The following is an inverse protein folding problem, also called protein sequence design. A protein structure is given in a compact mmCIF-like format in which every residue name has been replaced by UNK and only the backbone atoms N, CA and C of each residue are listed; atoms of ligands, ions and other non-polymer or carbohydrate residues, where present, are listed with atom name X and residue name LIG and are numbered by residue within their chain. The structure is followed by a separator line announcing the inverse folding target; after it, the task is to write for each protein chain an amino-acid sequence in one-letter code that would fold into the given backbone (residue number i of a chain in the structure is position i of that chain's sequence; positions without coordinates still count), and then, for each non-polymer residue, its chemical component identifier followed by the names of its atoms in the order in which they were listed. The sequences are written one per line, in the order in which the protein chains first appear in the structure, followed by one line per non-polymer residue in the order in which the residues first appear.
data_IF_278803025303
#
_entry.id   IF_278803025303
#
_cell.length_a   1.000
_cell.length_b   1.000
_cell.length_c   1.000
_cell.angle_alpha   90.00
_cell.angle_beta   90.00
_cell.angle_gamma   90.00
#
_symmetry.space_group_name_H-M   'P 1'
#
loop_
_entity.id
_entity.type
_entity.pdbx_description
1 polymer ?
#
# COMPACT_ATOMS: atom_id res chain seq x y z
N UNK A 1 -21.51 -1.21 2.72
CA UNK A 1 -20.93 -2.50 1.71
C UNK A 1 -20.99 -2.67 0.65
N UNK A 2 -22.51 -2.55 -0.10
CA UNK A 2 -22.87 -2.72 -1.53
C UNK A 2 -21.59 -2.09 -2.57
N UNK A 3 -21.71 -0.76 -2.13
CA UNK A 3 -21.08 0.32 -3.07
C UNK A 3 -19.46 -0.42 -3.14
N UNK A 4 -19.10 -1.18 -2.31
CA UNK A 4 -17.54 -1.23 -1.96
C UNK A 4 -17.63 -2.78 -3.13
N UNK A 5 -18.22 -3.32 -2.85
CA UNK A 5 -18.76 -4.66 -3.79
C UNK A 5 -18.76 -4.41 -5.12
N UNK A 6 -19.44 -3.40 -5.50
CA UNK A 6 -20.20 -2.76 -7.12
C UNK A 6 -18.58 -2.25 -7.38
N UNK A 7 -17.91 -1.33 -6.58
CA UNK A 7 -16.22 -1.38 -7.03
C UNK A 7 -15.63 -2.13 -7.57
N UNK A 8 -15.37 -3.14 -7.00
CA UNK A 8 -14.84 -4.48 -7.14
C UNK A 8 -15.07 -5.16 -8.40
N UNK A 9 -16.58 -5.47 -8.46
CA UNK A 9 -17.25 -5.83 -9.56
C UNK A 9 -17.04 -5.24 -10.73
N UNK A 10 -17.00 -3.80 -10.85
CA UNK A 10 -16.44 -2.69 -11.72
C UNK A 10 -15.03 -2.87 -11.65
N UNK A 11 -14.40 -3.08 -11.25
CA UNK A 11 -13.04 -2.91 -11.30
C UNK A 11 -12.56 -4.19 -11.87
N UNK A 12 -13.18 -5.03 -11.91
CA UNK A 12 -12.41 -6.34 -12.25
C UNK A 12 -12.92 -6.92 -13.75
N UNK A 13 -14.47 -6.55 -13.85
CA UNK A 13 -15.01 -6.25 -15.23
C UNK A 13 -14.64 -5.85 -15.94
N UNK A 14 -14.70 -4.35 -15.98
CA UNK A 14 -14.60 -3.35 -16.89
C UNK A 14 -12.95 -3.69 -17.74
N UNK A 15 -12.12 -4.70 -16.90
CA UNK A 15 -10.59 -4.75 -17.42
C UNK A 15 -10.82 -6.55 -18.10
N UNK A 16 -11.65 -6.98 -17.85
CA UNK A 16 -11.60 -8.52 -18.38
C UNK A 16 -12.16 -8.56 -19.88
N UNK A 17 -13.20 -7.79 -20.07
CA UNK A 17 -13.49 -7.86 -21.60
C UNK A 17 -12.83 -7.82 -23.11
N UNK A 18 -11.65 -6.93 -23.10
CA UNK A 18 -10.85 -7.38 -23.97
C UNK A 18 -9.87 -8.48 -24.01
N UNK A 19 -9.31 -8.86 -24.98
CA UNK A 19 -8.21 -10.19 -25.27
C UNK A 19 -6.88 -9.91 -24.20
N UNK A 20 -6.32 -10.65 -24.63
CA UNK A 20 -4.72 -10.79 -24.40
C UNK A 20 -3.87 -9.55 -25.12
N UNK A 21 -4.33 -9.88 -26.22
CA UNK A 21 -3.55 -9.46 -27.70
C UNK A 21 -4.85 -7.55 -28.43
N UNK A 22 -5.56 -7.35 -27.69
CA UNK A 22 -6.54 -6.34 -27.65
C UNK A 22 -6.53 -4.93 -27.47
N UNK A 23 -5.59 -5.00 -26.05
CA UNK A 23 -5.28 -4.20 -24.88
C UNK A 23 -4.08 -3.78 -25.71
N UNK A 24 -4.04 -2.97 -26.61
CA UNK A 24 -3.45 -1.80 -26.98
C UNK A 24 -2.87 -1.05 -25.78
N UNK A 25 -1.25 -0.40 -25.61
CA UNK A 25 -0.60 0.48 -24.30
C UNK A 25 -1.95 1.83 -24.06
N UNK A 26 -2.86 2.36 -25.11
CA UNK A 26 -4.14 3.21 -25.50
C UNK A 26 -5.36 3.01 -24.46
N UNK A 27 -5.68 1.76 -24.52
CA UNK A 27 -6.39 0.95 -23.91
C UNK A 27 -6.56 1.39 -22.46
N UNK A 28 -5.43 0.52 -21.74
CA UNK A 28 -4.85 1.12 -20.43
C UNK A 28 -4.79 2.15 -19.70
N UNK A 29 -4.60 2.89 -20.66
CA UNK A 29 -4.25 4.56 -19.86
C UNK A 29 -6.21 4.77 -19.90
N UNK A 30 -6.78 4.60 -20.55
CA UNK A 30 -8.38 4.96 -20.44
C UNK A 30 -9.09 3.97 -19.44
N UNK A 31 -8.70 3.05 -19.45
CA UNK A 31 -9.35 2.27 -18.06
C UNK A 31 -8.60 2.44 -16.75
N UNK A 32 -7.37 2.94 -16.27
CA UNK A 32 -6.66 2.95 -15.61
C UNK A 32 -7.43 4.72 -15.16
N UNK A 33 -7.00 5.51 -15.95
CA UNK A 33 -7.97 6.57 -15.34
C UNK A 33 -9.56 6.53 -15.10
N UNK A 34 -10.55 5.88 -15.67
CA UNK A 34 -11.92 5.45 -15.27
C UNK A 34 -11.98 4.97 -13.66
N UNK A 35 -11.37 3.50 -13.70
CA UNK A 35 -11.78 3.51 -12.95
C UNK A 35 -10.64 3.94 -11.65
N UNK A 36 -9.54 4.59 -11.53
CA UNK A 36 -8.71 5.29 -10.68
C UNK A 36 -9.56 6.47 -10.18
N UNK A 37 -10.78 7.07 -10.99
CA UNK A 37 -11.20 7.68 -10.54
C UNK A 37 -12.38 7.56 -9.37
N UNK A 38 -13.34 6.29 -10.06
CA UNK A 38 -14.18 5.72 -9.72
C UNK A 38 -13.62 5.41 -7.53
N UNK A 39 -12.55 4.67 -8.00
CA UNK A 39 -12.01 4.62 -6.61
C UNK A 39 -11.57 5.91 -5.79
N UNK A 40 -10.80 6.46 -6.27
CA UNK A 40 -10.36 7.78 -6.03
C UNK A 40 -11.72 8.84 -5.37
N UNK A 41 -13.43 8.75 -5.58
CA UNK A 41 -14.58 9.17 -5.13
C UNK A 41 -14.91 8.41 -4.33
N UNK A 42 -15.58 6.77 -4.38
CA UNK A 42 -15.53 5.85 -3.26
C UNK A 42 -14.65 6.29 -2.17
N UNK A 43 -13.33 6.29 -2.45
CA UNK A 43 -12.42 6.43 -1.34
C UNK A 43 -12.70 8.27 -0.68
N UNK A 44 -12.83 8.98 -1.57
CA UNK A 44 -12.82 10.56 -0.83
C UNK A 44 -13.94 10.61 -0.32
N UNK A 45 -15.00 10.49 -0.69
CA UNK A 45 -16.80 10.40 -0.38
C UNK A 45 -17.58 9.76 0.75
N UNK A 46 -16.57 8.96 1.40
CA UNK A 46 -16.96 8.31 2.59
C UNK A 46 -16.72 9.04 3.66
N UNK A 47 -18.02 9.20 4.75
CA UNK A 47 -17.99 9.20 6.03
C UNK A 47 -16.76 9.32 6.54
N UNK A 48 -16.73 9.71 7.63
CA UNK A 48 -15.21 9.80 8.77
C UNK A 48 -15.73 8.68 9.53
N UNK A 49 -16.98 8.16 9.34
CA UNK A 49 -17.10 7.23 10.85
C UNK A 49 -16.74 5.63 9.78
N UNK A 50 -16.52 5.82 8.58
CA UNK A 50 -16.14 4.15 8.27
C UNK A 50 -14.70 3.56 8.20
N UNK A 51 -14.73 2.43 8.83
CA UNK A 51 -13.56 1.70 9.45
C UNK A 51 -13.22 1.88 10.75
N UNK A 52 -12.07 2.16 10.96
CA UNK A 52 -11.47 1.92 12.65
C UNK A 52 -11.69 2.79 13.15
N UNK A 53 -12.27 4.52 12.77
CA UNK A 53 -12.51 5.28 13.60
C UNK A 53 -11.25 6.40 13.70
N UNK A 54 -10.02 6.15 12.84
CA UNK A 54 -8.66 7.05 12.83
C UNK A 54 -9.34 8.09 12.15
N UNK A 55 -10.20 8.06 11.20
CA UNK A 55 -10.83 9.20 9.80
C UNK A 55 -11.39 10.30 10.69
N UNK A 56 -12.06 9.72 11.62
CA UNK A 56 -13.29 10.82 13.16
C UNK A 56 -11.51 11.81 13.35
N UNK A 57 -10.26 11.23 13.90
CA UNK A 57 -9.53 11.47 14.44
C UNK A 57 -8.62 12.65 13.60
N UNK A 58 -9.01 12.22 12.11
CA UNK A 58 -7.77 13.04 11.45
C UNK A 58 -8.84 14.05 10.82
N UNK A 59 -10.17 14.22 10.33
CA UNK A 59 -11.09 15.24 10.83
C UNK A 59 -11.07 16.20 10.91
N UNK A 60 -11.58 15.92 12.92
CA UNK A 60 -11.36 17.00 13.87
C UNK A 60 -9.74 17.58 13.86
N UNK A 61 -8.53 16.96 13.80
CA UNK A 61 -7.59 17.16 13.87
C UNK A 61 -6.81 18.45 12.55
N UNK A 62 -8.16 18.14 11.41
CA UNK A 62 -7.70 19.23 10.01
C UNK A 62 -8.68 20.60 10.94
N UNK A 63 -9.57 20.59 11.28
CA UNK A 63 -10.49 21.29 11.57
C UNK A 63 -9.76 22.21 12.75
N UNK A 64 -9.19 21.20 13.69
CA UNK A 64 -8.52 22.25 15.08
C UNK A 64 -7.21 22.75 14.31
N UNK A 65 -6.53 22.45 13.34
CA UNK A 65 -5.07 23.22 12.68
C UNK A 65 -5.87 24.64 11.97
N UNK A 66 -6.74 25.04 11.23
CA UNK A 66 -7.31 25.73 11.25
C UNK A 66 -7.14 27.33 11.98
N UNK A 67 -7.44 27.07 13.05
CA UNK A 67 -7.63 28.28 14.54
C UNK A 67 -5.97 28.46 14.71
N UNK A 68 -5.07 27.86 13.68
CA UNK A 68 -4.02 28.74 13.93
C UNK A 68 -3.23 29.17 12.49
N UNK A 69 -2.58 30.73 12.89
CA UNK A 69 -2.46 31.58 11.76
C UNK A 69 -1.02 31.12 11.16
N UNK A 70 -0.18 30.35 11.96
CA UNK A 70 1.07 30.00 11.51
C UNK A 70 0.98 28.49 12.02
N UNK A 71 1.69 27.81 11.21
CA UNK A 71 2.25 26.58 11.11
C UNK A 71 3.41 26.38 12.68
N UNK A 72 4.28 27.22 12.53
CA UNK A 72 5.05 27.32 13.72
C UNK A 72 4.78 26.97 15.24
N UNK A 73 3.38 27.82 14.89
CA UNK A 73 2.77 27.97 16.25
C UNK A 73 2.48 26.38 16.87
N UNK A 74 1.50 26.01 15.70
CA UNK A 74 1.42 24.41 16.17
C UNK A 74 2.08 23.47 16.63
N UNK A 75 3.43 23.63 15.49
CA UNK A 75 4.81 22.80 15.74
C UNK A 75 5.03 23.05 17.18
N UNK A 76 5.03 24.26 17.30
CA UNK A 76 5.64 24.24 19.00
C UNK A 76 5.35 23.88 19.90
N UNK A 77 4.36 24.00 19.88
CA UNK A 77 2.94 23.91 20.91
C UNK A 77 2.38 21.93 21.16
N UNK A 78 2.52 21.79 19.92
CA UNK A 78 1.99 19.98 20.28
C UNK A 78 2.95 19.17 19.17
N UNK A 79 4.08 19.71 18.75
CA UNK A 79 4.55 18.34 17.76
C UNK A 79 6.72 18.47 17.80
N UNK A 80 6.59 19.86 18.75
CA UNK A 80 8.41 19.93 19.05
C UNK A 80 9.23 19.02 20.49
N UNK A 81 8.08 18.66 20.76
CA UNK A 81 8.14 17.41 21.96
C UNK A 81 9.29 16.45 21.08
N UNK A 82 9.13 16.22 20.00
CA UNK A 82 9.73 15.20 19.28
C UNK A 82 10.76 15.52 18.26
N UNK A 83 11.33 14.75 18.00
CA UNK A 83 12.81 15.26 17.31
C UNK A 83 11.76 15.40 15.61
N UNK A 84 12.11 16.58 14.77
CA UNK A 84 11.52 16.90 13.59
C UNK A 84 10.67 16.23 12.74
N UNK A 85 11.65 14.80 12.35
CA UNK A 85 11.60 14.16 11.31
C UNK A 85 10.40 12.95 12.10
N UNK A 86 10.05 12.58 13.24
CA UNK A 86 9.45 11.69 13.89
C UNK A 86 8.74 12.05 14.17
N UNK A 87 7.88 13.54 14.36
CA UNK A 87 6.98 14.09 14.73
C UNK A 87 5.70 14.01 13.77
N UNK A 88 6.29 13.28 12.28
CA UNK A 88 5.44 13.31 11.38
C UNK A 88 4.68 14.54 11.22
N UNK A 89 5.20 15.86 11.10
CA UNK A 89 5.07 16.81 10.93
C UNK A 89 4.39 17.44 9.51
N UNK A 90 5.37 16.62 8.18
CA UNK A 90 4.51 16.97 7.01
C UNK A 90 2.97 16.41 6.69
N UNK A 91 2.75 15.71 7.48
CA UNK A 91 1.40 15.58 7.61
C UNK A 91 0.51 16.12 7.93
N UNK A 92 0.75 16.56 9.21
CA UNK A 92 0.39 17.92 9.61
C UNK A 92 0.08 19.44 9.06
N UNK A 93 1.51 19.76 8.28
CA UNK A 93 2.05 20.91 7.40
C UNK A 93 0.69 20.89 6.43
N UNK A 94 0.73 19.59 5.73
CA UNK A 94 -0.30 19.33 4.62
C UNK A 94 -1.63 19.70 4.78
N UNK A 95 -2.34 18.96 5.79
CA UNK A 95 -3.31 19.43 6.27
C UNK A 95 -3.56 21.04 7.00
N UNK A 96 -2.65 21.35 7.18
CA UNK A 96 -2.85 22.92 7.75
C UNK A 96 -2.44 23.69 6.38
N UNK A 97 -1.98 23.53 5.22
CA UNK A 97 -2.24 24.52 4.33
C UNK A 97 -3.28 24.24 3.18
N UNK A 98 -3.78 22.60 2.76
CA UNK A 98 -4.98 22.70 2.50
C UNK A 98 -6.31 23.41 3.03
N UNK A 99 -5.88 23.10 4.63
CA UNK A 99 -7.63 24.00 5.39
C UNK A 99 -7.29 25.31 5.18
N UNK A 100 -6.05 25.90 4.49
CA UNK A 100 -6.54 27.69 4.10
C UNK A 100 -7.36 27.66 3.45
N UNK A 101 -7.86 26.73 1.91
CA UNK A 101 -7.95 26.83 1.09
C UNK A 101 -9.98 26.06 1.35
N UNK A 102 -9.36 25.00 1.93
CA UNK A 102 -10.79 24.55 2.18
C UNK A 102 -11.22 24.07 3.89
N UNK A 103 -11.79 24.90 3.98
CA UNK A 103 -12.26 24.92 5.32
C UNK A 103 -13.37 23.35 6.28
N UNK A 104 -14.22 22.69 5.27
CA UNK A 104 -14.55 21.33 5.72
C UNK A 104 -13.03 20.41 6.14
N UNK A 105 -14.13 19.23 7.26
CA UNK A 105 -12.83 18.34 7.65
C UNK A 105 -12.90 17.26 6.58
N UNK A 106 -14.01 16.99 5.60
CA UNK A 106 -13.92 15.78 4.91
C UNK A 106 -12.90 15.75 4.00
N UNK A 107 -11.93 17.22 3.63
CA UNK A 107 -11.42 17.09 2.93
C UNK A 107 -9.79 16.82 2.94
N UNK A 108 -9.57 16.57 4.25
CA UNK A 108 -8.60 15.67 4.50
C UNK A 108 -8.65 14.65 3.88
N UNK A 109 -9.52 13.73 4.24
CA UNK A 109 -10.30 12.40 4.00
C UNK A 109 -10.07 12.88 2.38
N UNK A 110 -10.74 13.83 1.48
CA UNK A 110 -10.71 13.30 -0.36
C UNK A 110 -9.25 13.98 -0.84
N UNK A 111 -8.58 14.72 0.10
CA UNK A 111 -7.26 14.88 -0.70
C UNK A 111 -6.64 14.25 -0.67
N UNK A 112 -6.32 13.73 0.60
CA UNK A 112 -5.47 11.79 0.97
C UNK A 112 -5.81 10.69 0.00
N UNK A 113 -7.09 10.82 -0.01
CA UNK A 113 -7.77 9.12 -0.71
C UNK A 113 -7.23 10.01 -2.41
N UNK A 114 -7.57 11.15 -2.95
CA UNK A 114 -7.02 11.36 -4.50
C UNK A 114 -5.29 11.02 -4.23
N UNK A 115 -5.05 11.83 -3.43
CA UNK A 115 -3.29 11.43 -4.09
C UNK A 115 -2.60 9.94 -3.96
N UNK A 116 -3.26 8.90 -2.90
CA UNK A 116 -3.11 7.85 -3.02
C UNK A 116 -3.63 7.29 -3.71
N UNK A 117 -4.51 6.88 -4.54
CA UNK A 117 -5.35 6.60 -5.71
C UNK A 117 -4.13 7.20 -6.84
N UNK A 118 -4.25 8.24 -7.32
CA UNK A 118 -3.19 8.46 -7.78
C UNK A 118 -1.61 7.78 -7.92
N UNK A 119 -1.31 7.87 -6.88
CA UNK A 119 0.36 6.92 -6.82
C UNK A 119 -0.11 5.62 -6.93
N UNK A 120 -1.03 5.14 -6.53
CA UNK A 120 -1.62 3.79 -6.89
C UNK A 120 -1.70 3.27 -8.37
N UNK A 121 -2.72 4.18 -8.89
CA UNK A 121 -3.00 3.93 -10.59
C UNK A 121 -1.49 4.32 -11.48
N UNK A 122 -0.85 5.06 -10.83
CA UNK A 122 0.82 5.29 -11.48
C UNK A 122 1.49 4.06 -11.13
N UNK A 123 1.89 4.19 -10.44
CA UNK A 123 2.45 2.50 -9.91
C UNK A 123 2.15 1.34 -10.72
N UNK A 124 1.18 0.90 -10.78
CA UNK A 124 0.38 -0.47 -11.31
C UNK A 124 0.58 -0.30 -12.92
N UNK A 125 0.11 1.10 -13.19
CA UNK A 125 0.24 1.72 -14.84
C UNK A 125 1.71 1.70 -15.55
N UNK A 126 2.55 1.68 -14.47
CA UNK A 126 4.19 2.15 -15.11
C UNK A 126 5.01 0.15 -14.98
N UNK A 127 3.97 -0.46 -14.29
CA UNK A 127 5.38 -1.46 -13.34
C UNK A 127 4.00 -3.00 -13.97
N UNK A 128 2.54 -2.70 -13.94
CA UNK A 128 2.25 -4.08 -14.13
C UNK A 128 2.02 -4.75 -15.58
N UNK A 129 1.98 -5.94 -15.65
CA UNK A 129 2.03 -6.45 -17.15
C UNK A 129 0.08 -6.84 -17.27
N UNK A 130 -0.69 -6.66 -16.23
CA UNK A 130 -1.55 -6.61 -16.62
C UNK A 130 -2.72 -5.84 -15.50
N UNK A 131 -2.63 -4.47 -16.07
CA UNK A 131 -3.11 -3.31 -15.47
C UNK A 131 -4.42 -3.44 -14.89
N UNK A 132 -5.73 -4.12 -15.49
CA UNK A 132 -6.70 -4.79 -14.55
C UNK A 132 -6.78 -5.45 -13.69
N UNK A 133 -5.83 -6.61 -13.65
CA UNK A 133 -5.77 -7.76 -12.71
C UNK A 133 -4.63 -7.28 -11.76
N UNK A 134 -4.25 -6.02 -11.67
CA UNK A 134 -3.24 -5.48 -10.45
C UNK A 134 -4.41 -4.49 -9.93
N UNK A 135 -4.92 -3.91 -10.69
CA UNK A 135 -5.96 -2.86 -9.57
C UNK A 135 -7.13 -3.70 -9.10
N UNK A 136 -7.71 -5.06 -9.62
CA UNK A 136 -8.13 -5.95 -8.97
C UNK A 136 -7.58 -6.33 -7.61
N UNK A 137 -6.47 -6.82 -7.91
CA UNK A 137 -5.70 -6.86 -6.48
C UNK A 137 -5.58 -5.94 -5.46
N UNK A 138 -5.22 -4.80 -5.87
CA UNK A 138 -5.15 -3.14 -5.20
C UNK A 138 -6.40 -3.54 -4.20
N UNK A 139 -8.19 -3.34 -4.90
CA UNK A 139 -8.82 -3.51 -4.33
C UNK A 139 -9.56 -4.52 -3.35
N UNK A 140 -9.32 -5.99 -3.89
CA UNK A 140 -9.77 -7.09 -3.42
C UNK A 140 -8.91 -7.44 -2.33
N UNK A 141 -8.03 -7.42 -2.49
CA UNK A 141 -6.60 -8.09 -1.34
C UNK A 141 -6.26 -6.96 -0.05
N UNK A 142 -7.15 -6.07 0.14
CA UNK A 142 -7.08 -5.36 1.47
C UNK A 142 -5.75 -4.10 1.06
N UNK A 143 -5.46 -3.56 0.70
CA UNK A 143 -4.49 -2.69 0.67
C UNK A 143 -5.79 -1.68 0.52
N UNK A 144 -6.80 -1.69 -0.43
CA UNK A 144 -7.29 -0.48 -0.65
C UNK A 144 -8.05 0.06 0.46
N UNK A 145 -9.02 -1.35 1.58
CA UNK A 145 -9.26 -1.05 2.60
C UNK A 145 -8.18 -0.43 3.65
N UNK A 146 -7.26 -0.86 3.96
CA UNK A 146 -6.04 -0.32 4.34
C UNK A 146 -5.92 0.99 4.41
N UNK A 147 -5.79 1.55 3.57
CA UNK A 147 -5.23 3.16 2.42
C UNK A 147 -6.18 3.59 3.03
N UNK A 148 -7.56 3.57 3.31
CA UNK A 148 -8.99 3.87 3.72
C UNK A 148 -8.85 4.57 4.93
N UNK A 149 -8.48 3.77 5.79
CA UNK A 149 -8.05 3.59 7.37
C UNK A 149 -6.64 4.49 7.63
N UNK A 150 -5.85 4.07 7.14
CA UNK A 150 -4.28 4.68 7.89
C UNK A 150 -3.48 5.40 6.78
N UNK A 151 -4.56 6.75 6.96
CA UNK A 151 -4.32 8.02 6.10
C UNK A 151 -2.61 8.40 6.44
N UNK A 152 -2.04 8.89 7.03
CA UNK A 152 -0.95 8.55 7.29
C UNK A 152 0.33 7.41 6.74
N UNK A 153 0.14 6.54 6.82
CA UNK A 153 0.85 5.93 6.75
C UNK A 153 0.38 5.54 5.11
N UNK A 154 -0.92 5.38 4.74
CA UNK A 154 -1.11 5.69 3.08
C UNK A 154 -0.21 6.69 2.16
N UNK A 155 -0.46 7.53 2.66
CA UNK A 155 0.36 8.93 2.24
C UNK A 155 1.79 8.49 2.13
N UNK A 156 2.46 8.05 3.22
CA UNK A 156 3.85 7.55 3.00
C UNK A 156 4.07 6.59 2.39
N UNK A 157 3.80 5.28 2.36
CA UNK A 157 3.56 4.51 1.17
C UNK A 157 3.48 4.89 -0.25
N UNK A 158 2.31 5.68 -0.53
CA UNK A 158 2.44 6.44 -1.90
C UNK A 158 3.53 7.17 -2.20
N UNK A 159 4.09 7.95 -1.38
CA UNK A 159 5.38 8.61 -1.80
C UNK A 159 6.77 7.62 -1.89
N UNK A 160 6.47 6.43 -1.47
CA UNK A 160 7.53 5.30 -1.41
C UNK A 160 7.26 4.47 -2.87
N UNK A 161 6.39 4.58 -3.37
CA UNK A 161 6.55 3.94 -4.71
C UNK A 161 7.14 4.94 -5.82
N UNK A 162 7.19 6.14 -5.43
CA UNK A 162 7.79 7.17 -6.38
C UNK A 162 9.41 6.50 -5.84
N UNK A 163 9.75 6.64 -4.39
CA UNK A 163 11.31 5.81 -4.42
C UNK A 163 11.54 4.78 -5.21
N UNK A 164 10.90 3.59 -5.45
CA UNK A 164 10.63 2.23 -6.08
C UNK A 164 11.53 2.47 -7.54
N UNK A 165 10.81 3.75 -8.06
CA UNK A 165 11.15 4.60 -9.60
C UNK A 165 12.86 4.73 -9.56
N UNK A 166 13.20 5.49 -8.55
CA UNK A 166 14.86 5.47 -8.10
C UNK A 166 15.43 4.69 -7.90
N UNK A 167 15.23 3.39 -7.29
CA UNK A 167 16.00 2.45 -7.20
C UNK A 167 15.83 1.77 -8.34
N UNK A 168 15.27 1.39 -9.18
CA UNK A 168 15.13 0.82 -10.31
C UNK A 168 16.42 1.62 -10.99
N UNK A 169 16.79 2.85 -11.05
CA UNK A 169 17.34 3.39 -11.40
C UNK A 169 19.12 3.38 -10.84
N UNK A 170 18.91 3.47 -9.97
CA UNK A 170 20.27 3.48 -9.02
C UNK A 170 20.65 4.55 -8.61
N UNK A 171 19.65 5.65 -8.34
CA UNK A 171 19.41 7.04 -8.07
C UNK A 171 19.44 7.36 -6.66
N UNK A 172 20.66 6.99 -5.71
CA UNK A 172 20.38 6.94 -4.12
C UNK A 172 19.86 8.02 -3.94
N UNK A 173 20.65 9.47 -4.40
CA UNK A 173 19.88 11.10 -3.54
C UNK A 173 18.51 10.86 -3.82
N UNK A 174 18.35 10.24 -4.81
CA UNK A 174 16.57 10.85 -4.99
C UNK A 174 16.12 9.81 -4.28
N UNK A 175 16.10 8.44 -4.24
CA UNK A 175 15.54 8.21 -3.65
C UNK A 175 15.75 7.95 -1.97
N UNK A 176 16.91 8.53 -1.49
CA UNK A 176 16.66 8.74 0.07
C UNK A 176 16.43 9.98 0.20
N UNK A 177 16.08 11.28 -0.43
CA UNK A 177 15.54 11.89 -0.53
C UNK A 177 13.66 11.96 -0.74
N UNK A 178 13.47 10.95 -1.22
CA UNK A 178 11.83 10.58 -1.30
C UNK A 178 11.30 9.61 -0.10
N UNK A 179 12.42 8.81 0.70
CA UNK A 179 11.78 8.19 1.31
C UNK A 179 11.63 9.20 2.57
N UNK A 180 12.83 10.04 3.27
CA UNK A 180 13.19 11.00 4.03
C UNK A 180 11.57 12.06 4.27
N UNK A 181 11.06 12.31 2.55
CA UNK A 181 10.25 12.82 2.59
C UNK A 181 8.43 12.15 2.93
N UNK A 182 8.31 10.69 2.59
CA UNK A 182 7.31 9.90 3.10
C UNK A 182 7.83 9.62 4.83
N UNK A 183 8.58 9.64 5.40
CA UNK A 183 8.88 9.35 6.45
C UNK A 183 8.34 11.08 7.47
N UNK A 184 8.45 11.99 6.68
CA UNK A 184 7.39 13.39 7.31
C UNK A 184 6.29 12.91 7.39
N UNK A 185 5.34 11.72 6.54
CA UNK A 185 4.44 11.71 6.85
C UNK A 185 3.92 10.69 8.05
N UNK A 186 4.86 9.59 7.33
CA UNK A 186 4.79 8.47 8.72
C UNK A 186 6.06 7.71 8.74
N UNK A 187 6.77 7.99 9.73
CA UNK A 187 8.07 7.65 10.37
C UNK A 187 8.42 5.97 9.86
N UNK A 188 7.65 5.57 9.87
CA UNK A 188 7.10 3.90 9.12
C UNK A 188 8.11 3.18 8.05
N UNK A 189 7.90 4.63 7.58
CA UNK A 189 8.76 4.85 5.89
C UNK A 189 9.85 4.71 5.86
N UNK A 190 10.43 4.47 6.98
CA UNK A 190 12.06 4.24 6.80
C UNK A 190 12.45 2.46 6.65
N UNK A 191 11.67 1.90 7.07
CA UNK A 191 11.08 0.31 6.80
C UNK A 191 11.20 0.07 4.81
N UNK A 192 10.90 1.42 3.99
CA UNK A 192 11.68 0.83 3.01
C UNK A 192 13.16 0.93 1.62
N UNK A 193 14.01 1.67 2.88
CA UNK A 193 14.89 1.88 2.82
C UNK A 193 15.94 0.57 2.35
N UNK A 194 15.68 -0.37 2.72
CA UNK A 194 16.35 -1.91 1.90
C UNK A 194 15.47 -2.11 0.65
N UNK A 195 14.70 -1.68 0.40
CA UNK A 195 13.81 -1.57 -1.38
C UNK A 195 14.94 -0.98 -2.53
N UNK A 196 15.95 -0.23 -1.98
CA UNK A 196 17.20 0.34 -2.62
C UNK A 196 18.41 -0.72 -3.41
N UNK A 197 18.13 -1.72 -2.81
CA UNK A 197 19.34 -2.82 -2.69
C UNK A 197 18.49 -4.20 -3.70
N UNK A 198 17.12 -4.26 -3.65
CA UNK A 198 16.20 -4.95 -3.85
C UNK A 198 16.83 -5.46 -5.40
N UNK A 199 16.75 -4.38 -6.33
CA UNK A 199 17.29 -4.20 -7.39
C UNK A 199 18.52 -4.60 -8.14
N UNK A 200 19.48 -4.86 -7.13
CA UNK A 200 20.74 -5.33 -7.45
C UNK A 200 21.48 -6.31 -7.55
N UNK A 201 20.65 -7.27 -6.63
CA UNK A 201 20.45 -8.81 -6.09
C UNK A 201 20.43 -9.92 -7.65
N UNK A 202 21.33 -10.21 -7.73
CA UNK A 202 21.16 -11.10 -8.95
C UNK A 202 20.36 -12.19 -8.54
N UNK A 203 20.06 -13.47 -9.44
CA UNK A 203 19.35 -14.57 -9.10
C UNK A 203 20.69 -15.70 -8.88
N UNK A 204 21.53 -15.82 -8.17
CA UNK A 204 23.03 -16.64 -7.86
C UNK A 204 22.59 -16.52 -6.21
N UNK A 205 23.38 -17.74 -5.48
CA UNK A 205 23.85 -18.35 -4.38
C UNK A 205 24.04 -17.45 -3.12
N UNK A 206 24.74 -16.57 -3.69
CA UNK A 206 25.59 -15.53 -3.10
C UNK A 206 24.54 -14.10 -2.90
N UNK A 207 23.61 -13.70 -3.58
CA UNK A 207 22.72 -12.75 -3.25
C UNK A 207 21.45 -13.51 -2.89
N UNK A 208 21.04 -14.60 -2.58
CA UNK A 208 20.34 -15.39 -2.23
C UNK A 208 20.76 -15.45 -0.33
N UNK A 209 21.98 -15.73 -0.06
CA UNK A 209 22.50 -16.10 1.14
C UNK A 209 22.20 -14.79 1.52
N UNK A 210 22.74 -13.34 0.92
CA UNK A 210 22.88 -12.03 1.46
C UNK A 210 21.17 -11.33 1.83
N UNK A 211 20.53 -11.87 0.91
CA UNK A 211 18.82 -12.08 1.02
C UNK A 211 18.42 -12.41 2.68
N UNK A 212 18.84 -13.66 2.98
CA UNK A 212 18.29 -13.96 3.87
C UNK A 212 18.68 -14.01 5.28
N UNK A 213 20.17 -13.85 4.71
CA UNK A 213 20.81 -12.85 5.68
C UNK A 213 20.50 -11.99 6.65
N UNK A 214 19.91 -11.20 5.99
CA UNK A 214 19.56 -9.86 5.57
C UNK A 214 17.96 -9.76 6.93
N UNK A 215 17.06 -10.34 6.26
CA UNK A 215 16.05 -10.87 6.55
C UNK A 215 15.94 -11.55 7.84
N UNK A 216 17.01 -12.64 8.41
CA UNK A 216 17.46 -13.43 9.72
C UNK A 216 17.79 -12.32 10.45
N UNK A 217 18.67 -11.57 10.41
CA UNK A 217 19.54 -10.50 10.95
C UNK A 217 18.00 -9.49 11.96
N UNK A 218 17.00 -8.89 10.51
CA UNK A 218 16.06 -8.06 10.82
C UNK A 218 15.32 -8.60 12.01
N UNK A 219 14.51 -10.06 11.70
CA UNK A 219 13.62 -10.84 12.61
C UNK A 219 14.85 -10.69 13.91
N UNK A 220 15.68 -11.08 13.94
CA UNK A 220 16.99 -11.34 15.33
C UNK A 220 16.92 -10.06 16.01
N UNK A 221 17.09 -9.08 15.54
CA UNK A 221 16.96 -7.96 16.35
C UNK A 221 16.01 -6.43 16.28
N UNK A 222 14.89 -7.93 15.67
CA UNK A 222 13.31 -6.69 16.03
C UNK A 222 13.37 -6.01 16.63
N UNK A 223 13.42 -7.05 18.43
CA UNK A 223 13.30 -5.83 19.73
C UNK A 223 13.80 -4.63 19.96
N UNK A 224 15.67 -4.75 19.67
CA UNK A 224 15.89 -3.94 19.39
C UNK A 224 15.52 -2.44 18.52
N UNK A 225 15.14 -2.56 17.34
CA UNK A 225 15.03 -2.16 15.81
C UNK A 225 13.95 -1.00 16.83
N UNK A 226 12.77 -2.12 17.04
CA UNK A 226 11.75 -1.80 18.03
C UNK A 226 11.45 -0.90 18.81
N UNK A 227 12.74 -1.15 20.01
CA UNK A 227 12.90 -0.62 20.89
C UNK A 227 13.80 0.98 20.64
N UNK A 228 14.41 1.00 19.70
CA UNK A 228 15.30 1.98 18.99
C UNK A 228 14.37 3.40 18.54
N UNK A 229 12.87 2.66 17.72
CA UNK A 229 12.37 3.49 17.25
C UNK A 229 11.30 3.94 18.19
N UNK A 230 10.96 3.44 19.27
CA UNK A 230 9.90 3.93 20.41
C UNK A 230 11.13 5.13 21.18
N UNK A 231 12.21 4.67 21.19
CA UNK A 231 13.37 5.62 21.81
C UNK A 231 13.52 6.92 21.07
N UNK A 232 13.24 6.96 19.97
CA UNK A 232 13.14 8.25 18.66
C UNK A 232 12.05 9.11 18.72
N UNK A 233 11.20 8.72 19.58
CA UNK A 233 9.96 9.40 19.19
C UNK A 233 8.58 8.58 18.84
N UNK A 234 8.88 6.86 18.51
CA UNK A 234 7.36 6.07 18.49
C UNK A 234 6.90 6.38 20.26
N UNK A 235 5.29 6.18 19.84
CA UNK A 235 4.71 6.03 21.19
C UNK A 235 4.50 4.44 20.89
N UNK A 236 4.67 3.79 22.13
CA UNK A 236 4.17 2.29 22.65
C UNK A 236 2.99 2.04 21.29
N UNK A 237 2.97 1.27 20.91
CA UNK A 237 1.73 0.90 19.20
C UNK A 237 1.30 -0.44 20.17
N UNK A 238 0.65 -0.34 21.13
CA UNK A 238 -0.60 -1.36 21.76
C UNK A 238 -0.79 -1.94 20.22
N UNK A 239 -0.54 -2.66 19.37
CA UNK A 239 -1.31 -3.46 18.34
C UNK A 239 -2.62 -3.60 18.18
N UNK A 240 -3.44 -3.35 18.18
CA UNK A 240 -5.00 -3.66 18.10
C UNK A 240 -4.99 -4.41 16.54
N UNK A 241 -4.49 -5.42 16.64
CA UNK A 241 -4.91 -6.17 15.43
C UNK A 241 -6.33 -5.97 15.26
N UNK A 242 -6.04 -5.15 14.05
CA UNK A 242 -7.35 -4.98 12.86
C UNK A 242 -7.32 -6.18 12.24
N UNK A 243 -8.28 -7.13 13.12
CA UNK A 243 -8.36 -8.34 12.62
C UNK A 243 -9.25 -8.44 11.13
N UNK A 244 -9.07 -7.77 10.63
CA UNK A 244 -9.73 -8.30 9.06
C UNK A 244 -9.84 -9.78 9.02
N UNK A 245 -11.26 -10.41 9.49
CA UNK A 245 -10.86 -11.74 8.89
C UNK A 245 -10.49 -12.74 7.76
N UNK A 246 -10.12 -12.61 7.20
CA UNK A 246 -8.83 -12.77 6.04
C UNK A 246 -7.49 -12.50 5.25
N UNK A 247 -7.33 -12.08 6.35
CA UNK A 247 -6.01 -11.73 5.77
C UNK A 247 -4.49 -12.44 6.13
N UNK A 248 -5.11 -14.10 6.59
CA UNK A 248 -4.08 -14.85 6.46
C UNK A 248 -4.05 -15.32 5.01
N UNK A 249 -5.68 -15.55 4.28
CA UNK A 249 -5.61 -16.10 2.89
C UNK A 249 -5.41 -15.35 2.24
N UNK A 250 -5.16 -14.20 1.97
CA UNK A 250 -4.49 -12.77 1.42
C UNK A 250 -2.70 -13.58 1.47
N UNK A 251 -2.23 -13.91 2.60
CA UNK A 251 -0.37 -13.91 2.94
C UNK A 251 -0.73 -15.30 2.13
N UNK A 252 -1.61 -16.37 2.29
CA UNK A 252 -1.09 -17.37 1.62
C UNK A 252 -1.52 -17.87 -0.07
N UNK A 253 -1.88 -16.63 -0.49
CA UNK A 253 -1.68 -16.26 -1.84
C UNK A 253 -0.58 -15.64 -2.51
N UNK A 254 0.13 -14.42 -1.30
CA UNK A 254 1.71 -14.08 -1.57
C UNK A 254 2.33 -14.91 -1.56
N UNK A 255 2.27 -16.21 -0.37
CA UNK A 255 2.97 -17.19 -0.48
C UNK A 255 2.93 -18.02 -1.75
N UNK A 256 1.86 -18.05 -1.81
CA UNK A 256 1.64 -18.68 -3.47
C UNK A 256 2.71 -18.27 -4.69
N UNK A 257 2.19 -16.92 -4.79
CA UNK A 257 3.10 -16.10 -5.88
C UNK A 257 4.63 -16.09 -5.69
N UNK A 258 5.21 -16.15 -4.21
CA UNK A 258 6.59 -16.38 -4.10
C UNK A 258 6.95 -17.81 -4.88
N UNK A 259 5.76 -18.54 -4.28
CA UNK A 259 6.73 -20.16 -4.52
C UNK A 259 6.70 -20.59 -6.15
N UNK A 260 5.81 -19.96 -6.67
CA UNK A 260 5.48 -20.30 -8.09
C UNK A 260 6.34 -19.60 -8.80
N UNK A 261 7.02 -18.04 -8.51
CA UNK A 261 8.32 -17.33 -9.11
C UNK A 261 9.33 -18.22 -8.99
N UNK A 262 9.62 -18.68 -7.80
CA UNK A 262 10.81 -19.35 -7.05
C UNK A 262 11.01 -20.56 -8.00
N UNK A 263 9.74 -21.26 -8.78
CA UNK A 263 9.97 -22.37 -9.70
C UNK A 263 9.95 -22.18 -10.88
N UNK A 264 9.96 -20.90 -11.29
CA UNK A 264 10.04 -20.18 -12.97
C UNK A 264 11.42 -19.49 -12.63
N UNK A 265 12.24 -19.84 -13.45
CA UNK A 265 13.65 -19.52 -13.79
C UNK A 265 13.39 -18.89 -15.20
N UNK A 266 12.51 -18.24 -16.09
CA UNK A 266 12.36 -17.82 -16.97
C UNK A 266 12.24 -16.45 -16.28
N UNK A 267 11.10 -15.81 -14.99
CA UNK A 267 10.64 -14.51 -14.14
C UNK A 267 11.61 -14.51 -13.61
N UNK A 268 12.02 -15.17 -13.02
CA UNK A 268 13.28 -15.08 -11.71
C UNK A 268 14.81 -14.71 -12.70
N UNK A 269 15.17 -14.59 -13.85
CA UNK A 269 15.52 -13.70 -14.76
C UNK A 269 15.42 -12.32 -15.23
N UNK A 270 14.27 -12.13 -15.04
CA UNK A 270 13.98 -10.57 -15.17
C UNK A 270 14.06 -10.30 -14.08
N UNK A 271 14.82 -8.92 -13.93
CA UNK A 271 15.13 -7.85 -12.92
C UNK A 271 14.28 -7.63 -12.22
N UNK A 272 12.79 -7.05 -12.74
CA UNK A 272 11.40 -6.47 -12.22
C UNK A 272 10.55 -7.37 -11.24
N UNK A 273 10.70 -8.36 -11.93
CA UNK A 273 9.99 -9.56 -11.31
C UNK A 273 10.73 -10.58 -10.36
N UNK A 274 12.22 -10.34 -10.23
CA UNK A 274 12.79 -10.69 -9.39
C UNK A 274 12.52 -10.01 -8.35
N UNK A 275 12.92 -8.66 -8.48
CA UNK A 275 12.64 -7.64 -7.70
C UNK A 275 11.07 -7.71 -6.57
N UNK A 276 10.09 -7.51 -7.16
CA UNK A 276 8.83 -7.66 -7.11
C UNK A 276 8.90 -8.97 -6.04
N UNK A 277 9.38 -10.45 -6.67
CA UNK A 277 8.97 -11.38 -5.51
C UNK A 277 9.99 -11.21 -4.32
N UNK A 278 11.26 -10.64 -4.45
CA UNK A 278 11.72 -10.44 -3.33
C UNK A 278 11.24 -9.06 -2.34
N UNK A 279 10.71 -7.87 -2.92
CA UNK A 279 9.71 -7.19 -2.22
C UNK A 279 8.78 -8.20 -1.49
N UNK A 280 7.87 -9.25 -2.36
CA UNK A 280 6.92 -9.54 -1.58
C UNK A 280 7.69 -10.20 -0.81
N UNK A 281 8.31 -11.56 -0.47
CA UNK A 281 8.83 -11.53 0.61
C UNK A 281 9.06 -11.52 1.45
N UNK A 282 9.90 -10.00 1.60
CA UNK A 282 10.24 -9.07 2.75
C UNK A 282 8.50 -8.99 3.45
N UNK A 283 7.76 -8.68 2.64
CA UNK A 283 6.28 -8.10 3.25
C UNK A 283 5.49 -9.15 4.07
N UNK A 284 5.67 -10.53 3.67
CA UNK A 284 5.50 -11.69 3.62
C UNK A 284 5.94 -12.36 4.43
N UNK A 285 7.05 -12.01 5.41
CA UNK A 285 8.13 -12.15 6.30
C UNK A 285 7.77 -11.36 7.64
N UNK A 286 7.50 -10.22 7.34
CA UNK A 286 6.91 -9.05 8.35
C UNK A 286 5.27 -9.26 8.98
N UNK A 287 4.75 -9.38 7.85
CA UNK A 287 3.44 -10.46 8.42
C UNK A 287 3.21 -11.31 9.28
N UNK A 288 3.85 -12.12 8.73
CA UNK A 288 3.89 -13.36 9.58
C UNK A 288 4.91 -13.06 10.84
N UNK A 289 5.14 -12.57 11.36
CA UNK A 289 6.69 -11.95 12.10
C UNK A 289 5.55 -11.20 13.70
N UNK A 290 4.45 -10.80 13.00
CA UNK A 290 3.63 -9.99 13.77
C UNK A 290 2.77 -10.68 15.06
N UNK A 291 2.95 -11.97 14.56
CA UNK A 291 2.29 -13.35 15.22
C UNK A 291 3.53 -13.47 16.65
N UNK A 292 4.46 -13.25 16.48
CA UNK A 292 5.70 -13.49 17.30
C UNK A 292 5.49 -12.25 18.91
N UNK A 293 4.30 -11.53 18.22
CA UNK A 293 4.01 -10.38 19.34
C UNK A 293 4.55 -9.25 19.12
N UNK A 294 4.77 -8.68 17.63
CA UNK A 294 5.43 -7.34 17.31
C UNK A 294 4.41 -6.79 16.30
N UNK A 295 3.47 -6.09 16.75
CA UNK A 295 1.97 -5.76 16.12
C UNK A 295 2.49 -4.81 14.93
N UNK A 296 3.99 -4.06 15.35
CA UNK A 296 4.22 -3.12 14.21
C UNK A 296 4.82 -3.65 12.85
N UNK A 297 5.09 -4.68 12.67
CA UNK A 297 5.52 -5.44 11.85
C UNK A 297 4.50 -5.62 10.59
N UNK A 298 3.18 -5.91 11.12
CA UNK A 298 1.98 -5.60 10.35
C UNK A 298 2.17 -4.22 9.52
N UNK A 299 1.96 -3.52 10.00
CA UNK A 299 2.41 -1.77 9.60
C UNK A 299 3.29 -1.86 8.20
N UNK A 300 4.86 -2.59 8.88
CA UNK A 300 5.95 -2.58 7.61
C UNK A 300 5.59 -3.43 6.25
N UNK A 301 5.08 -4.40 6.46
CA UNK A 301 4.68 -5.39 5.79
C UNK A 301 4.08 -4.61 4.44
N UNK A 302 2.65 -3.47 4.84
CA UNK A 302 2.01 -2.85 3.94
C UNK A 302 2.74 -2.28 2.93
N UNK A 303 3.73 -1.36 3.47
CA UNK A 303 4.97 -0.85 2.36
C UNK A 303 4.92 -1.82 1.10
N UNK A 304 5.26 -3.26 1.58
CA UNK A 304 5.99 -4.24 0.44
C UNK A 304 4.43 -5.00 -0.51
N UNK A 305 3.43 -4.99 0.20
CA UNK A 305 2.02 -5.27 -0.46
C UNK A 305 1.76 -4.68 -1.98
N UNK A 306 2.13 -3.72 -2.46
CA UNK A 306 2.27 -3.23 -3.20
C UNK A 306 2.67 -4.26 -4.43
N UNK A 307 3.75 -4.97 -4.34
CA UNK A 307 4.62 -5.48 -5.30
C UNK A 307 4.30 -6.80 -5.74
N UNK A 308 3.24 -7.26 -5.08
CA UNK A 308 2.34 -8.81 -5.55
C UNK A 308 1.47 -8.22 -6.92
N UNK A 309 0.64 -6.96 -6.68
CA UNK A 309 0.74 -6.25 -8.13
C UNK A 309 1.25 -6.51 -9.34
N UNK A 310 2.95 -6.63 -9.40
CA UNK A 310 3.44 -6.98 -10.52
C UNK A 310 3.94 -7.86 -10.62
N UNK A 311 3.91 -8.76 -9.33
CA UNK A 311 4.44 -10.54 -9.17
C UNK A 311 3.28 -11.09 -9.96
N UNK A 312 2.20 -11.42 -9.77
CA UNK A 312 0.31 -12.08 -9.66
C UNK A 312 0.51 -12.06 -11.30
N UNK A 313 0.52 -10.79 -11.78
CA UNK A 313 0.25 -10.58 -13.53
C UNK A 313 1.56 -11.00 -14.07
N UNK A 314 3.09 -11.09 -13.70
CA UNK A 314 3.87 -11.37 -14.54
C UNK A 314 3.96 -13.31 -14.77
N UNK A 315 3.48 -13.59 -13.86
CA UNK A 315 3.34 -15.01 -13.77
C UNK A 315 2.45 -15.28 -14.39
N UNK A 316 1.16 -14.94 -14.72
CA UNK A 316 0.14 -15.07 -15.54
C UNK A 316 0.55 -14.76 -17.05
N UNK A 317 1.61 -13.89 -17.16
CA UNK A 317 1.88 -14.01 -18.69
C UNK A 317 2.74 -15.41 -19.28
N UNK A 318 3.06 -16.43 -17.87
CA UNK A 318 3.63 -17.52 -18.45
C UNK A 318 2.66 -18.48 -19.28
N UNK A 319 1.71 -18.55 -18.62
CA UNK A 319 0.17 -19.76 -18.80
C UNK A 319 0.26 -19.09 -20.68
N UNK A 320 -0.63 -20.49 -21.30
CA UNK A 320 -1.02 -20.24 -22.51
C UNK A 320 -2.58 -19.39 -22.82
N UNK A 321 -2.80 -19.19 -23.64
CA UNK A 321 -3.66 -18.20 -23.58
C UNK A 321 -5.24 -18.83 -23.24
N UNK A 322 -5.57 -20.09 -23.15
CA UNK A 322 -6.80 -20.46 -22.48
C UNK A 322 -6.51 -20.75 -21.09
N UNK A 323 -5.60 -20.93 -20.46
CA UNK A 323 -4.92 -21.21 -19.10
C UNK A 323 -5.05 -19.69 -18.79
N UNK A 324 -4.38 -19.08 -19.33
CA UNK A 324 -4.66 -17.37 -18.81
C UNK A 324 -6.05 -16.79 -17.95
N UNK A 325 -6.91 -16.68 -19.61
CA UNK A 325 -8.24 -17.05 -19.29
C UNK A 325 -9.29 -17.70 -18.33
N UNK A 326 -8.84 -18.88 -17.83
CA UNK A 326 -9.91 -19.42 -16.77
C UNK A 326 -9.42 -19.21 -15.84
N UNK A 327 -7.62 -19.17 -15.60
CA UNK A 327 -7.22 -18.71 -14.33
C UNK A 327 -7.43 -17.66 -13.85
N UNK A 328 -7.09 -17.00 -14.74
CA UNK A 328 -7.52 -15.11 -14.03
C UNK A 328 -8.78 -14.99 -14.09
N UNK A 329 -10.07 -15.47 -14.67
CA UNK A 329 -10.96 -15.41 -14.23
C UNK A 329 -11.53 -16.32 -12.83
N UNK A 330 -10.78 -17.52 -12.33
CA UNK A 330 -11.14 -18.22 -10.91
C UNK A 330 -10.40 -16.80 -10.31
N UNK A 331 -8.96 -16.03 -10.23
CA UNK A 331 -8.69 -15.46 -9.18
C UNK A 331 -9.26 -14.09 -8.95
N UNK A 332 -9.71 -13.67 -10.26
CA UNK A 332 -11.12 -12.81 -10.01
C UNK A 332 -11.56 -12.61 -9.35
N UNK A 333 -12.97 -13.69 -9.35
CA UNK A 333 -13.89 -14.63 -8.73
C UNK A 333 -13.28 -15.00 -7.18
N UNK A 334 -12.76 -15.41 -7.13
CA UNK A 334 -11.91 -15.96 -5.93
C UNK A 334 -11.73 -14.61 -4.85
N UNK A 335 -10.88 -13.39 -5.67
CA UNK A 335 -10.40 -12.29 -5.17
C UNK A 335 -11.99 -11.22 -4.66
N UNK A 336 -13.32 -11.17 -5.20
CA UNK A 336 -14.11 -10.70 -5.08
C UNK A 336 -14.87 -11.35 -3.76
N UNK A 337 -15.19 -12.56 -3.86
CA UNK A 337 -16.10 -13.48 -2.49
C UNK A 337 -14.96 -13.02 -1.40
N UNK A 338 -13.63 -13.18 -1.46
CA UNK A 338 -13.07 -12.69 -0.35
C UNK A 338 -12.74 -11.66 0.11
N UNK A 339 -13.53 -10.64 -1.10
CA UNK A 339 -13.30 -9.03 -0.73
C UNK A 339 -14.90 -9.12 0.10
N UNK A 340 -15.86 -9.56 -0.18
CA UNK A 340 -16.61 -9.50 -0.01
C UNK A 340 -17.53 -10.23 1.57
N UNK A 341 -16.78 -11.33 1.85
CA UNK A 341 -16.07 -11.75 2.93
C UNK A 341 -16.17 -10.83 3.91
N UNK A 342 -14.74 -10.14 3.70
CA UNK A 342 -13.46 -9.67 4.78
C UNK A 342 -14.43 -7.33 4.96
N UNK A 343 -15.18 -7.42 3.76
CA UNK A 343 -15.76 -6.38 4.29
C UNK A 343 -17.48 -6.75 4.72
N UNK A 344 -17.73 -7.59 4.91
CA UNK A 344 -18.95 -8.22 5.76
C UNK A 344 -18.51 -8.45 6.77
N UNK A 345 -17.55 -9.15 7.19
CA UNK A 345 -16.91 -9.05 8.68
C UNK A 345 -16.18 -8.56 9.40
N UNK A 346 -15.67 -7.20 8.50
CA UNK A 346 -14.50 -6.39 8.63
C UNK A 346 -15.58 -4.70 9.45
N UNK A 347 -14.64 -3.73 9.42
CA UNK A 347 -15.07 -2.53 9.87
C UNK A 347 -15.68 -1.60 9.04
N UNK A 348 -15.45 -2.33 7.79
CA UNK A 348 -16.37 -1.56 6.30
C UNK A 348 -18.04 -2.19 6.25
N UNK A 349 -18.45 -2.93 6.98
CA UNK A 349 -20.00 -3.26 6.66
C UNK A 349 -20.57 -2.03 6.74
N UNK A 350 -20.58 -1.19 7.42
CA UNK A 350 -21.51 -0.03 7.59
C UNK A 350 -20.94 1.06 6.67
N UNK A 351 -20.20 0.80 5.54
CA UNK A 351 -19.98 2.00 4.80
C UNK A 351 -21.33 2.74 4.19
N UNK A 352 -20.74 4.04 4.23
CA UNK A 352 -21.56 5.15 4.04
C UNK A 352 -21.12 6.11 3.51
N UNK A 353 -21.79 6.95 2.67
CA UNK A 353 -21.04 8.08 1.92
C UNK A 353 -20.78 9.22 3.10
N UNK A 354 -20.31 10.32 2.82
CA UNK A 354 -20.80 11.33 4.23
C UNK A 354 -21.90 12.37 3.81
N UNK A 355 -22.47 12.46 2.90
CA UNK A 355 -23.84 13.04 2.66
C UNK A 355 -25.00 12.33 2.57
N UNK A 356 -24.74 11.04 2.79
CA UNK A 356 -25.77 9.76 3.48
C UNK A 356 -26.53 10.08 5.02
#
# INVERSE_FOLDING_TARGET
MIYLISLAVIVAFAGYLPSRYELQYNNYKKYIWICGVLIALIAALRTPYTGTGDNVWYTARYLSLQNYSSFRDYYNLYLSGNRFLFSEAGFYYFMWLFGRVFQDGQMAIAISSLWVTFATCRFIYRNSKDVPLSLTIYVCLGLFTFNMNAMRQAIAMSICLFAYEFSQKRKLMPFLLTVMTAMLFHKTALCFLPMYFLPMLKNNTRSWLLYISGLVLCLVFVDKIVAGYYQIGGKDYDGGTAADGGGLFVVLMYLGAIVLTLYNPRIMQKQPARTAMLATLAGFTAYIARYIGIGILERVSYYYFYFPMMLIPELFQELDDEEYKVIKLIFILGSIVLFAYRIWKGTFRDFTFFFL
#
